data_IF_641063998538
#
_entry.id   IF_641063998538
#
_cell.length_a   1.000
_cell.length_b   1.000
_cell.length_c   1.000
_cell.angle_alpha   90.00
_cell.angle_beta   90.00
_cell.angle_gamma   90.00
#
_symmetry.space_group_name_H-M   'P 1'
#
loop_
_entity.id
_entity.type
_entity.pdbx_description
1 polymer ?
#
# COMPACT_ATOMS: atom_id res chain seq x y z
N UNK A 1 -8.43 20.37 -23.92
CA UNK A 1 -8.84 18.96 -24.73
C UNK A 1 -8.32 17.30 -24.64
N UNK A 2 -6.93 17.27 -24.72
CA UNK A 2 -5.93 16.61 -24.92
C UNK A 2 -5.46 15.33 -24.07
N UNK A 3 -5.29 16.26 -22.74
CA UNK A 3 -4.96 16.04 -21.47
C UNK A 3 -6.36 14.72 -20.70
N UNK A 4 -7.66 15.58 -21.09
CA UNK A 4 -8.87 14.55 -20.73
C UNK A 4 -8.92 13.43 -21.40
N UNK A 5 -8.60 13.23 -22.75
CA UNK A 5 -8.96 12.36 -23.91
C UNK A 5 -7.97 11.08 -23.26
N UNK A 6 -6.52 11.34 -22.99
CA UNK A 6 -5.64 10.49 -22.45
C UNK A 6 -6.22 9.82 -21.30
N UNK A 7 -7.12 10.85 -20.09
CA UNK A 7 -7.59 10.44 -18.98
C UNK A 7 -8.36 9.17 -19.14
N UNK A 8 -9.89 9.54 -20.21
CA UNK A 8 -10.50 8.14 -20.50
C UNK A 8 -9.97 7.55 -21.11
N UNK A 9 -8.86 7.32 -22.12
CA UNK A 9 -8.14 6.07 -22.58
C UNK A 9 -7.48 5.12 -21.48
N UNK A 10 -6.87 6.07 -20.47
CA UNK A 10 -5.89 5.26 -19.56
C UNK A 10 -7.08 4.74 -18.66
N UNK A 11 -8.36 4.97 -18.34
CA UNK A 11 -9.20 4.55 -17.48
C UNK A 11 -10.03 3.49 -18.11
N UNK A 12 -10.19 3.82 -19.38
CA UNK A 12 -11.02 2.42 -20.49
C UNK A 12 -9.97 1.40 -20.28
N UNK A 13 -8.98 1.34 -20.91
CA UNK A 13 -7.87 0.35 -20.83
C UNK A 13 -7.94 -0.32 -19.31
N UNK A 14 -7.63 0.43 -17.97
CA UNK A 14 -7.74 -0.19 -17.09
C UNK A 14 -8.81 -0.90 -16.67
N UNK A 15 -9.91 -0.33 -16.61
CA UNK A 15 -11.33 -1.12 -16.57
C UNK A 15 -11.69 -2.35 -17.45
N UNK A 16 -11.09 -2.22 -19.20
CA UNK A 16 -11.34 -3.56 -19.40
C UNK A 16 -10.25 -4.41 -19.05
N UNK A 17 -8.74 -4.01 -18.53
CA UNK A 17 -8.29 -4.76 -18.15
C UNK A 17 -8.50 -5.79 -17.04
N UNK A 18 -9.04 -4.29 -15.85
CA UNK A 18 -9.82 -5.51 -14.61
C UNK A 18 -10.94 -5.96 -15.07
N UNK A 19 -11.69 -6.00 -15.65
CA UNK A 19 -12.86 -6.34 -15.96
C UNK A 19 -12.79 -7.43 -16.78
N UNK A 20 -11.88 -7.84 -17.46
CA UNK A 20 -11.63 -8.12 -18.71
C UNK A 20 -10.82 -9.96 -17.81
N UNK A 21 -9.91 -9.18 -16.68
CA UNK A 21 -9.40 -10.43 -16.20
C UNK A 21 -9.81 -11.73 -15.79
N UNK A 22 -9.49 -12.54 -15.29
CA UNK A 22 -9.78 -13.85 -14.28
C UNK A 22 -9.95 -13.85 -12.66
N UNK A 23 -9.47 -12.54 -12.30
CA UNK A 23 -9.59 -12.36 -10.87
C UNK A 23 -10.98 -11.95 -10.40
N UNK A 24 -11.09 -12.71 -9.07
CA UNK A 24 -12.59 -12.89 -8.35
C UNK A 24 -13.25 -11.44 -8.20
N UNK A 25 -14.07 -11.27 -8.42
CA UNK A 25 -15.20 -10.45 -8.02
C UNK A 25 -14.76 -8.97 -7.57
N UNK A 26 -14.47 -9.65 -5.96
CA UNK A 26 -13.73 -8.50 -5.46
C UNK A 26 -12.43 -7.89 -5.29
N UNK A 27 -11.24 -8.31 -5.64
CA UNK A 27 -10.56 -7.84 -6.54
C UNK A 27 -10.16 -6.91 -7.35
N UNK A 28 -11.69 -7.25 -8.73
CA UNK A 28 -11.88 -6.45 -8.92
C UNK A 28 -12.37 -5.07 -8.84
N UNK A 29 -13.45 -5.11 -8.04
CA UNK A 29 -14.19 -4.19 -7.30
C UNK A 29 -13.12 -3.19 -6.31
N UNK A 30 -11.97 -3.91 -5.90
CA UNK A 30 -10.94 -3.27 -4.76
C UNK A 30 -10.32 -2.42 -5.96
N UNK A 31 -9.79 -3.10 -7.76
CA UNK A 31 -8.94 -2.58 -8.30
C UNK A 31 -9.84 -1.25 -8.64
N UNK A 32 -10.83 -1.23 -8.89
CA UNK A 32 -12.10 -0.41 -9.48
C UNK A 32 -12.24 1.03 -8.85
N UNK A 33 -12.00 0.45 -7.41
CA UNK A 33 -12.42 1.73 -6.51
C UNK A 33 -10.63 2.70 -5.98
N UNK A 34 -9.98 1.62 -6.53
CA UNK A 34 -8.64 2.25 -6.49
C UNK A 34 -7.95 2.85 -7.63
N UNK A 35 -8.61 2.48 -8.90
CA UNK A 35 -8.52 3.93 -10.12
C UNK A 35 -9.67 4.65 -10.04
N UNK A 36 -10.78 4.99 -9.16
CA UNK A 36 -11.29 6.12 -9.17
C UNK A 36 -10.58 6.78 -8.37
N UNK A 37 -9.66 6.92 -7.34
CA UNK A 37 -8.72 7.71 -6.88
C UNK A 37 -7.96 8.19 -7.31
N UNK A 38 -7.63 7.81 -8.63
CA UNK A 38 -7.31 8.42 -10.28
C UNK A 38 -7.85 9.44 -10.75
N UNK A 39 -8.78 9.63 -10.39
CA UNK A 39 -9.51 11.00 -11.45
C UNK A 39 -9.35 12.26 -10.72
N UNK A 40 -9.17 12.87 -11.94
CA UNK A 40 -8.73 14.52 -11.26
C UNK A 40 -9.51 15.23 -10.65
N UNK A 41 -11.02 14.89 -10.16
CA UNK A 41 -11.53 15.19 -9.16
C UNK A 41 -11.43 15.06 -8.07
N UNK A 42 -10.99 13.54 -7.58
CA UNK A 42 -10.21 12.82 -6.10
C UNK A 42 -9.05 13.02 -5.70
N UNK A 43 -8.33 13.21 -7.06
CA UNK A 43 -6.68 13.33 -7.15
C UNK A 43 -6.32 14.60 -6.32
N UNK A 44 -7.26 16.02 -7.25
CA UNK A 44 -6.88 17.04 -6.47
C UNK A 44 -7.26 16.55 -4.93
N UNK A 45 -7.89 16.24 -4.47
CA UNK A 45 -8.58 16.42 -2.85
C UNK A 45 -7.58 15.55 -2.24
N UNK A 46 -7.35 14.11 -2.54
CA UNK A 46 -6.66 13.17 -1.77
C UNK A 46 -5.28 13.68 -1.67
N UNK A 47 -4.59 13.87 -3.22
CA UNK A 47 -3.03 13.92 -3.11
C UNK A 47 -2.36 15.38 -3.02
N UNK A 48 -2.20 15.80 -2.00
CA UNK A 48 -1.22 17.15 -2.05
C UNK A 48 -0.04 16.11 -2.94
N UNK A 49 1.07 17.10 -3.54
CA UNK A 49 2.24 16.53 -3.95
C UNK A 49 3.45 16.02 -2.97
N UNK A 50 3.43 17.05 -1.85
CA UNK A 50 3.88 17.06 -0.88
C UNK A 50 3.90 15.42 -0.30
N UNK A 51 2.51 15.51 0.74
CA UNK A 51 1.85 14.15 1.20
C UNK A 51 1.79 12.81 0.40
N UNK A 52 2.34 12.72 -1.06
CA UNK A 52 2.17 11.56 -1.79
C UNK A 52 3.66 11.24 -1.98
N UNK A 53 4.43 12.17 -1.81
CA UNK A 53 5.44 12.28 -1.73
C UNK A 53 6.43 11.70 -0.29
N UNK A 54 6.01 12.00 0.79
CA UNK A 54 5.97 11.29 1.83
C UNK A 54 5.84 10.02 2.21
N UNK A 55 4.07 9.78 1.43
CA UNK A 55 3.51 8.36 1.35
C UNK A 55 4.33 7.22 0.66
N UNK A 56 5.04 7.80 -0.53
CA UNK A 56 6.00 7.01 -1.05
C UNK A 56 7.24 6.72 -0.21
N UNK A 57 7.40 7.46 0.56
CA UNK A 57 8.56 7.55 1.58
C UNK A 57 8.11 6.25 2.45
N UNK A 58 7.43 6.38 3.11
CA UNK A 58 6.63 5.37 4.23
C UNK A 58 6.17 4.03 3.50
N UNK A 59 6.07 4.22 2.30
CA UNK A 59 5.78 2.38 1.24
C UNK A 59 7.36 2.12 1.64
N UNK A 60 7.95 2.68 0.68
CA UNK A 60 9.74 2.19 0.79
C UNK A 60 10.05 1.76 1.69
N UNK A 61 9.78 2.66 2.84
CA UNK A 61 10.47 2.20 4.11
C UNK A 61 9.97 1.15 4.90
N UNK A 62 8.36 0.78 4.80
CA UNK A 62 7.83 -0.55 5.17
C UNK A 62 7.80 -1.94 4.19
N UNK A 63 7.98 -1.37 3.25
CA UNK A 63 8.14 -2.20 2.45
C UNK A 63 10.08 -3.00 2.56
N UNK A 64 11.05 -2.43 2.51
CA UNK A 64 12.07 -2.52 3.28
C UNK A 64 12.47 -3.06 4.70
N UNK A 65 11.89 -2.68 5.56
CA UNK A 65 11.19 -3.24 7.29
C UNK A 65 11.26 -4.26 6.92
N UNK A 66 10.40 -4.58 6.11
CA UNK A 66 9.51 -6.13 6.18
C UNK A 66 10.13 -6.81 5.81
N UNK A 67 11.20 -6.94 4.57
CA UNK A 67 11.80 -7.66 4.04
C UNK A 67 13.43 -7.89 4.66
N UNK A 68 14.00 -6.83 5.17
CA UNK A 68 14.68 -7.15 5.80
C UNK A 68 14.71 -7.83 7.27
N UNK A 69 13.52 -7.57 7.90
CA UNK A 69 12.85 -8.89 8.61
C UNK A 69 13.41 -10.25 8.29
N UNK A 70 12.22 -10.47 7.38
CA UNK A 70 11.96 -12.11 6.09
C UNK A 70 13.69 -12.11 5.99
N UNK A 71 14.73 -11.39 5.76
CA UNK A 71 16.09 -11.85 5.10
C UNK A 71 16.83 -12.40 5.87
N UNK A 72 16.61 -11.83 7.95
CA UNK A 72 17.03 -12.08 9.00
C UNK A 72 16.49 -13.26 9.37
N UNK A 73 15.05 -13.77 9.27
CA UNK A 73 14.74 -14.95 9.65
C UNK A 73 15.23 -15.78 9.02
N UNK A 74 15.45 -15.95 6.99
CA UNK A 74 16.12 -16.64 6.31
C UNK A 74 17.55 -16.99 6.56
N UNK A 75 18.21 -16.13 7.18
CA UNK A 75 19.43 -16.19 7.56
C UNK A 75 19.72 -16.87 8.45
N UNK A 76 18.83 -16.42 9.96
CA UNK A 76 18.59 -17.46 10.95
C UNK A 76 18.90 -19.07 10.84
N UNK A 77 17.76 -19.68 9.76
CA UNK A 77 17.42 -20.44 9.47
C UNK A 77 18.36 -21.36 8.58
N UNK A 78 18.76 -20.60 7.50
CA UNK A 78 20.19 -20.72 7.26
C UNK A 78 21.63 -21.39 7.58
N UNK A 79 21.85 -20.13 8.51
CA UNK A 79 23.02 -20.38 9.05
C UNK A 79 23.51 -21.52 10.19
N UNK A 80 21.99 -22.40 10.53
CA UNK A 80 22.01 -23.65 10.90
C UNK A 80 22.07 -24.64 9.87
N UNK A 81 22.03 -24.77 9.00
CA UNK A 81 22.04 -25.62 7.73
C UNK A 81 22.89 -25.48 6.32
N UNK A 82 23.05 -25.68 5.31
CA UNK A 82 24.21 -25.11 4.54
C UNK A 82 24.07 -24.10 3.64
N UNK A 83 24.05 -22.88 3.92
CA UNK A 83 24.51 -22.03 3.17
C UNK A 83 23.40 -20.82 2.61
N UNK A 84 23.72 -20.02 2.42
CA UNK A 84 22.76 -19.06 1.67
C UNK A 84 22.31 -19.24 -0.16
N UNK A 85 21.33 -19.97 -0.38
CA UNK A 85 21.04 -20.32 -1.70
C UNK A 85 21.09 -19.14 -2.12
N UNK A 86 21.19 -18.95 -3.78
CA UNK A 86 20.74 -18.00 -4.33
C UNK A 86 19.15 -17.76 -4.56
N UNK A 87 18.72 -19.00 -4.83
CA UNK A 87 17.22 -18.80 -4.66
C UNK A 87 16.57 -17.98 -3.23
N UNK A 88 16.75 -18.32 -2.81
CA UNK A 88 16.45 -17.02 -1.27
C UNK A 88 16.53 -15.60 -1.08
N UNK A 89 17.67 -15.50 -2.16
CA UNK A 89 17.92 -13.73 -2.60
C UNK A 89 16.89 -13.69 -3.54
N UNK A 90 16.89 -14.17 -4.45
CA UNK A 90 15.98 -13.72 -5.13
C UNK A 90 13.96 -13.87 -4.58
N UNK A 91 13.98 -14.54 -4.09
CA UNK A 91 12.98 -14.71 -3.50
C UNK A 91 12.31 -13.40 -2.35
N UNK A 92 13.71 -12.96 -1.57
CA UNK A 92 13.64 -12.04 -0.90
C UNK A 92 13.58 -10.53 -1.66
N UNK A 93 14.04 -10.48 -2.94
CA UNK A 93 13.79 -9.55 -3.73
C UNK A 93 11.98 -9.37 -4.43
N UNK A 94 12.14 -11.07 -4.40
CA UNK A 94 10.17 -10.99 -4.75
C UNK A 94 9.19 -10.36 -3.75
N UNK A 95 9.53 -10.92 -2.99
CA UNK A 95 9.01 -10.24 -1.81
C UNK A 95 9.03 -8.32 -1.49
N UNK A 96 10.27 -7.93 -1.92
CA UNK A 96 10.39 -6.89 -1.67
C UNK A 96 9.13 -6.22 -2.83
N UNK A 97 9.16 -6.48 -3.96
CA UNK A 97 8.47 -6.19 -5.15
C UNK A 97 7.08 -5.79 -4.50
N UNK A 98 6.74 -7.76 -4.38
CA UNK A 98 5.49 -7.91 -3.59
C UNK A 98 5.00 -6.34 -3.14
N UNK A 99 5.71 -6.37 -1.30
CA UNK A 99 5.60 -5.84 -0.45
C UNK A 99 5.29 -3.70 -1.23
N UNK A 100 6.39 -3.67 -1.70
CA UNK A 100 6.52 -2.19 -2.37
C UNK A 100 4.90 -1.86 -3.20
N UNK A 101 4.83 -2.94 -3.95
CA UNK A 101 3.55 -2.68 -4.79
C UNK A 101 2.22 -2.57 -4.12
N UNK A 102 1.93 -3.60 -3.18
CA UNK A 102 1.04 -3.27 -2.37
C UNK A 102 0.59 -2.60 -1.07
N UNK A 103 1.74 -1.56 -0.88
CA UNK A 103 2.19 -0.45 -0.11
C UNK A 103 1.91 0.60 -1.36
N UNK A 104 2.18 0.81 -2.30
CA UNK A 104 2.27 1.70 -3.47
C UNK A 104 -0.05 1.78 -3.49
N UNK A 105 0.14 0.98 -4.29
CA UNK A 105 -1.19 0.50 -4.61
C UNK A 105 -2.70 0.17 -3.98
N UNK A 106 -1.97 0.09 -2.71
CA UNK A 106 -3.59 -0.09 -1.77
C UNK A 106 -2.98 0.81 -0.30
N UNK A 107 -1.54 0.91 0.04
CA UNK A 107 -1.28 1.72 1.44
C UNK A 107 -1.43 3.01 0.95
N UNK A 108 -0.83 3.23 0.35
CA UNK A 108 -1.21 4.52 -0.14
C UNK A 108 -2.52 5.35 -0.15
N UNK A 109 -3.36 4.90 -0.84
CA UNK A 109 -4.97 5.02 -1.20
C UNK A 109 -5.38 5.10 0.08
N UNK A 110 -5.46 4.25 0.92
CA UNK A 110 -5.88 3.75 2.42
C UNK A 110 -5.39 5.21 3.44
N UNK A 111 -3.83 5.17 3.70
CA UNK A 111 -3.60 6.30 4.12
C UNK A 111 -3.88 7.83 3.21
N UNK A 112 -4.37 8.20 2.33
CA UNK A 112 -5.20 9.46 1.80
C UNK A 112 -6.09 8.95 2.24
N UNK A 113 -7.15 8.07 2.22
CA UNK A 113 -8.74 8.55 2.69
C UNK A 113 -8.69 8.62 3.93
N UNK A 114 -7.24 8.16 5.09
CA UNK A 114 -7.84 8.68 6.46
C UNK A 114 -7.44 9.25 6.69
N UNK A 115 -6.18 10.04 5.96
CA UNK A 115 -6.13 11.27 5.85
C UNK A 115 -7.17 12.26 6.20
N UNK A 116 -8.20 12.04 5.05
CA UNK A 116 -9.09 13.00 4.58
C UNK A 116 -10.24 12.62 5.85
N UNK A 117 -10.50 11.31 6.34
CA UNK A 117 -11.35 11.32 7.57
C UNK A 117 -10.99 11.96 8.42
N UNK A 118 -9.60 11.84 9.33
CA UNK A 118 -8.83 12.63 10.35
C UNK A 118 -8.98 13.82 10.52
N UNK A 119 -8.79 14.43 8.87
CA UNK A 119 -8.52 15.68 8.63
C UNK A 119 -9.30 16.87 9.59
N UNK A 120 -10.52 16.28 10.57
CA UNK A 120 -11.32 17.14 10.86
C UNK A 120 -11.59 17.11 12.68
N UNK A 121 -10.44 15.81 12.90
CA UNK A 121 -10.71 15.23 14.04
C UNK A 121 -9.05 15.64 14.53
N UNK A 122 -8.63 16.76 15.78
CA UNK A 122 -7.46 16.33 15.98
C UNK A 122 -7.24 15.46 17.75
N UNK A 123 -8.07 15.56 18.09
CA UNK A 123 -7.94 14.89 19.60
C UNK A 123 -7.55 13.16 19.30
N UNK A 124 -8.22 13.18 18.52
CA UNK A 124 -8.43 11.05 18.25
C UNK A 124 -7.89 11.36 16.89
N UNK A 125 -7.35 11.86 16.15
CA UNK A 125 -6.84 11.55 14.90
C UNK A 125 -5.95 10.36 14.39
N UNK A 126 -4.76 10.36 15.67
CA UNK A 126 -3.43 9.26 15.74
C UNK A 126 -4.91 7.22 15.95
N UNK A 127 -5.35 7.52 16.72
CA UNK A 127 -6.39 6.30 17.27
C UNK A 127 -7.29 5.90 15.69
N UNK A 128 -7.92 6.43 15.40
CA UNK A 128 -8.54 6.82 14.20
C UNK A 128 -7.95 6.30 13.00
N UNK A 129 -6.95 7.32 12.36
CA UNK A 129 -5.83 6.45 11.50
C UNK A 129 -5.23 5.29 11.35
N UNK A 130 -4.81 4.78 12.60
CA UNK A 130 -4.43 3.61 12.81
C UNK A 130 -5.93 2.91 12.55
N UNK A 131 -7.19 2.74 13.11
CA UNK A 131 -8.11 1.88 13.14
C UNK A 131 -8.35 1.82 11.72
N UNK A 132 -8.45 2.75 10.82
CA UNK A 132 -8.62 2.62 9.21
C UNK A 132 -7.63 1.79 8.59
N UNK A 133 -6.43 1.90 9.04
CA UNK A 133 -5.53 1.22 8.49
C UNK A 133 -5.25 -0.27 8.83
N UNK A 134 -5.17 -0.66 10.09
CA UNK A 134 -5.95 -1.82 10.48
C UNK A 134 -6.98 -2.75 10.06
N UNK A 135 -8.16 -2.01 9.41
CA UNK A 135 -9.61 -2.17 9.38
C UNK A 135 -9.20 -2.75 7.27
N UNK A 136 -8.36 -1.92 7.56
CA UNK A 136 -7.93 -2.01 5.85
C UNK A 136 -7.09 -2.89 5.17
N UNK A 137 -6.28 -3.25 6.39
CA UNK A 137 -5.68 -4.54 6.84
C UNK A 137 -6.50 -5.84 6.61
N UNK A 138 -7.48 -5.84 7.58
CA UNK A 138 -8.13 -7.42 7.91
C UNK A 138 -8.93 -7.08 6.60
N UNK A 139 -9.54 -5.89 6.10
CA UNK A 139 -10.62 -6.15 4.90
C UNK A 139 -10.30 -6.83 3.75
N UNK A 140 -8.81 -6.24 3.23
CA UNK A 140 -7.74 -7.35 2.17
C UNK A 140 -7.87 -9.29 2.42
N UNK A 141 -8.72 -9.48 3.38
CA UNK A 141 -8.53 -10.68 3.77
C UNK A 141 -9.75 -11.11 2.43
N UNK A 142 -10.57 -10.43 1.93
CA UNK A 142 -11.73 -10.87 1.15
C UNK A 142 -11.13 -11.17 -0.23
N UNK A 143 -9.92 -10.80 -0.79
CA UNK A 143 -9.28 -11.14 -2.13
C UNK A 143 -7.76 -11.85 -1.78
N UNK A 144 -7.29 -11.73 -0.22
CA UNK A 144 -5.81 -12.39 0.04
C UNK A 144 -6.12 -13.23 0.86
N UNK A 145 -7.24 -13.84 1.22
CA UNK A 145 -7.81 -14.92 2.40
C UNK A 145 -6.69 -15.15 3.25
N UNK A 146 -6.06 -16.31 3.68
CA UNK A 146 -5.12 -16.23 5.04
C UNK A 146 -3.92 -15.03 4.62
N UNK A 147 -3.20 -14.53 3.57
CA UNK A 147 -2.19 -13.79 3.39
C UNK A 147 -2.46 -12.51 3.87
N UNK A 148 -3.82 -11.87 3.97
CA UNK A 148 -4.05 -10.72 5.29
C UNK A 148 -3.29 -10.41 5.92
N UNK A 149 -2.84 -11.69 6.62
CA UNK A 149 -1.87 -11.50 7.95
C UNK A 149 -0.53 -10.34 7.68
N UNK A 150 0.15 -10.76 6.49
CA UNK A 150 1.12 -9.81 6.09
C UNK A 150 0.57 -8.40 5.40
N UNK A 151 -0.54 -8.46 4.90
CA UNK A 151 -1.26 -6.91 4.99
C UNK A 151 -2.05 -6.36 6.16
N UNK A 152 -1.58 -6.87 7.03
CA UNK A 152 -2.26 -6.03 8.26
C UNK A 152 -0.88 -5.81 8.81
N UNK A 153 0.21 -6.52 8.99
CA UNK A 153 1.63 -5.96 9.00
C UNK A 153 1.98 -4.96 8.31
N UNK A 154 2.32 -5.09 7.16
CA UNK A 154 2.17 -3.85 6.27
C UNK A 154 1.70 -2.47 6.35
N UNK A 155 0.44 -3.02 6.61
CA UNK A 155 -0.29 -1.93 7.01
C UNK A 155 -0.16 -0.92 8.34
N UNK A 156 0.30 -1.55 9.47
CA UNK A 156 0.76 -0.90 10.36
C UNK A 156 2.53 -0.50 10.46
N UNK A 157 3.33 -1.19 9.72
CA UNK A 157 4.64 -0.79 9.62
C UNK A 157 4.45 0.79 8.91
N UNK A 158 3.72 0.54 8.00
CA UNK A 158 3.31 2.14 7.21
C UNK A 158 2.63 3.12 7.65
N UNK A 159 1.78 3.00 8.35
CA UNK A 159 1.06 3.73 9.24
C UNK A 159 2.02 4.24 10.49
N UNK A 160 3.29 3.78 10.81
CA UNK A 160 3.90 4.16 11.89
C UNK A 160 5.15 5.19 10.95
N UNK A 161 5.25 4.88 9.70
CA UNK A 161 6.48 5.77 8.89
C UNK A 161 5.69 6.56 8.27
N UNK A 162 4.42 6.20 7.89
CA UNK A 162 3.98 7.85 7.80
C UNK A 162 3.69 8.41 9.10
N UNK A 163 3.33 8.43 9.59
CA UNK A 163 3.04 9.19 11.23
C UNK A 163 4.75 9.83 12.00
N UNK A 164 5.45 9.34 11.84
CA UNK A 164 7.07 9.52 11.81
C UNK A 164 7.44 10.61 11.05
N UNK A 165 7.40 10.17 9.47
CA UNK A 165 7.78 11.10 8.31
C UNK A 165 6.66 12.29 8.34
N UNK A 166 5.26 12.44 9.11
CA UNK A 166 4.54 13.47 9.05
C UNK A 166 4.87 14.73 10.29
N UNK A 167 5.30 14.15 11.75
CA UNK A 167 6.15 15.01 12.47
C UNK A 167 7.28 15.99 11.69
N UNK A 168 7.95 15.26 11.09
CA UNK A 168 9.30 15.80 10.58
C UNK A 168 8.64 17.25 10.05
N UNK A 169 7.67 17.13 8.77
CA UNK A 169 7.45 18.12 8.00
C UNK A 169 6.77 19.27 8.69
N UNK A 170 6.33 18.61 9.86
CA UNK A 170 5.59 19.96 10.45
C UNK A 170 6.58 20.69 11.69
N UNK A 171 7.97 20.45 11.67
CA UNK A 171 9.14 21.48 12.28
C UNK A 171 9.55 22.22 11.65
#
# INVERSE_FOLDING_TARGET
>A
MYKAFIYILVLSVLAFVIWGSFFWIQLKIALSLIVLTSLPIIRKKLYNDEALFRKGKAALYASLSLTAFGLLMIMGSTLLDEGMDFSALLLTVFYFIVFLFGSVVYGIPVSSFSDLVTSRTTRYRLPLAFLIHVGFGLLSYLFLGPVMYFAVIVAVIFFVFDEILRKKVSV
#
